data_IF_724482301006
#
_entry.id   IF_724482301006
#
_cell.length_a   1.000
_cell.length_b   1.000
_cell.length_c   1.000
_cell.angle_alpha   90.00
_cell.angle_beta   90.00
_cell.angle_gamma   90.00
#
_symmetry.space_group_name_H-M   'P 1'
#
loop_
_entity.id
_entity.type
_entity.pdbx_description
1 polymer ?
#
# COMPACT_ATOMS: atom_id res chain seq x y z
N UNK A 1 -12.69 5.98 8.65
CA UNK A 1 -11.80 5.60 9.78
C UNK A 1 -11.11 6.96 10.57
N UNK A 2 -10.26 6.73 11.72
CA UNK A 2 -9.35 7.79 12.57
C UNK A 2 -8.50 7.25 12.76
N UNK A 3 -6.95 7.84 12.94
CA UNK A 3 -5.92 7.67 13.95
C UNK A 3 -6.36 7.92 15.56
N UNK A 4 -5.39 7.38 16.04
CA UNK A 4 -5.35 8.07 17.88
C UNK A 4 -5.66 9.47 17.89
N UNK A 5 -4.96 9.81 16.75
CA UNK A 5 -4.83 11.42 16.96
C UNK A 5 -6.18 12.37 15.86
N UNK A 6 -7.13 11.15 15.55
CA UNK A 6 -8.21 11.77 15.45
C UNK A 6 -8.29 12.48 13.29
N UNK A 7 -7.13 12.22 12.95
CA UNK A 7 -6.68 12.24 11.64
C UNK A 7 -7.61 10.87 10.52
N UNK A 8 -8.14 11.58 9.71
CA UNK A 8 -8.79 10.62 8.67
C UNK A 8 -7.80 9.75 8.45
N UNK A 9 -7.98 8.36 8.34
CA UNK A 9 -7.80 7.34 7.71
C UNK A 9 -8.48 6.61 6.66
N UNK A 10 -8.62 6.35 5.51
CA UNK A 10 -9.54 5.75 4.57
C UNK A 10 -9.41 4.46 4.48
N UNK A 11 -8.58 3.63 5.01
CA UNK A 11 -8.60 2.06 5.51
C UNK A 11 -7.86 1.75 6.75
N UNK A 12 -8.82 0.86 7.13
CA UNK A 12 -7.85 -0.14 8.58
C UNK A 12 -7.20 -0.78 8.14
N UNK A 13 -5.79 -1.08 8.82
CA UNK A 13 -4.36 -1.43 8.83
C UNK A 13 -4.79 -2.58 9.40
N UNK A 14 -5.36 -4.27 8.85
CA UNK A 14 -5.76 -5.13 9.79
C UNK A 14 -4.56 -6.23 9.59
N UNK A 15 -4.49 -6.89 10.55
CA UNK A 15 -3.03 -7.86 10.75
C UNK A 15 -4.06 -9.75 10.96
N UNK A 16 -4.35 -10.16 9.54
CA UNK A 16 -5.22 -11.35 9.20
C UNK A 16 -4.02 -12.36 10.08
N UNK A 17 -4.63 -13.15 10.92
CA UNK A 17 -4.55 -14.71 11.35
C UNK A 17 -5.36 -15.95 11.00
N UNK A 18 -5.16 -17.06 11.06
CA UNK A 18 -5.44 -18.25 10.53
C UNK A 18 -6.09 -18.66 11.93
N UNK A 19 -7.23 -19.47 11.70
CA UNK A 19 -7.34 -20.78 12.94
C UNK A 19 -6.29 -21.26 12.97
N UNK A 20 -5.85 -21.64 12.69
CA UNK A 20 -4.44 -22.68 13.51
C UNK A 20 -3.58 -21.53 14.25
N UNK A 21 -3.37 -20.48 14.15
CA UNK A 21 -2.55 -19.36 14.55
C UNK A 21 -3.21 -18.57 16.14
N UNK A 22 -4.82 -18.31 15.62
CA UNK A 22 -5.22 -18.13 16.68
C UNK A 22 -5.68 -19.14 17.68
N UNK A 23 -5.12 -20.49 17.47
CA UNK A 23 -5.21 -21.21 18.95
C UNK A 23 -4.14 -21.65 19.92
N UNK A 24 -2.91 -21.09 18.96
CA UNK A 24 -1.99 -20.22 19.40
C UNK A 24 -1.13 -19.63 20.53
N UNK A 25 -2.28 -18.31 20.39
CA UNK A 25 -2.23 -17.06 20.41
C UNK A 25 -3.47 -16.46 21.80
N UNK A 26 -3.01 -15.79 22.53
CA UNK A 26 -4.01 -15.04 23.72
C UNK A 26 -3.86 -13.69 23.57
N UNK A 27 -5.10 -13.31 24.63
CA UNK A 27 -5.03 -11.52 24.90
C UNK A 27 -3.16 -11.48 25.85
N UNK A 28 -3.01 -10.06 25.58
CA UNK A 28 -1.92 -9.88 26.36
C UNK A 28 -0.79 -10.51 26.24
N UNK A 29 -0.26 -11.35 25.20
CA UNK A 29 0.75 -12.37 25.03
C UNK A 29 1.79 -11.67 23.83
N UNK A 30 3.44 -11.48 24.16
CA UNK A 30 3.98 -10.72 23.10
C UNK A 30 4.34 -12.07 22.46
N UNK A 31 4.32 -11.63 20.57
CA UNK A 31 4.55 -12.80 19.82
C UNK A 31 5.56 -11.89 18.96
N UNK A 32 7.10 -12.63 18.20
CA UNK A 32 7.71 -12.19 17.08
C UNK A 32 7.07 -12.49 15.90
N UNK A 33 7.20 -11.24 15.19
CA UNK A 33 7.07 -11.34 13.80
C UNK A 33 7.98 -11.74 12.88
N UNK A 34 8.35 -12.50 11.56
CA UNK A 34 8.77 -12.71 10.76
C UNK A 34 8.76 -12.26 9.45
N UNK A 35 9.31 -12.14 8.49
CA UNK A 35 9.02 -12.11 7.19
C UNK A 35 9.96 -12.32 6.44
N UNK A 36 9.94 -13.49 5.47
CA UNK A 36 11.27 -14.11 4.55
C UNK A 36 12.72 -14.33 5.77
N UNK A 37 11.66 -15.15 6.96
CA UNK A 37 12.73 -15.41 7.86
C UNK A 37 13.80 -14.56 8.79
N UNK A 38 13.23 -13.12 8.70
CA UNK A 38 14.19 -12.18 9.12
C UNK A 38 13.29 -11.50 10.00
N UNK A 39 13.58 -11.40 11.30
CA UNK A 39 13.04 -10.81 12.58
C UNK A 39 12.56 -9.15 12.32
N UNK A 40 11.15 -9.31 12.28
CA UNK A 40 10.45 -7.43 11.59
C UNK A 40 10.39 -6.93 13.13
N UNK A 41 9.54 -7.80 14.12
CA UNK A 41 8.74 -6.76 15.13
C UNK A 41 8.53 -7.60 16.34
N UNK A 42 8.57 -7.10 17.27
CA UNK A 42 7.99 -8.36 18.61
C UNK A 42 6.44 -6.88 18.65
N UNK A 43 5.18 -7.62 19.20
CA UNK A 43 3.54 -6.78 19.26
C UNK A 43 3.17 -7.62 20.31
N UNK A 44 2.29 -6.99 21.01
CA UNK A 44 1.54 -7.62 21.89
C UNK A 44 0.25 -7.51 21.47
N UNK A 45 -0.19 -8.67 21.88
CA UNK A 45 -1.81 -8.47 21.15
C UNK A 45 -2.81 -8.10 22.35
N UNK A 46 -3.67 -6.69 21.74
CA UNK A 46 -4.22 -6.75 22.96
C UNK A 46 -5.59 -7.02 22.38
N UNK A 47 -5.91 -7.29 21.41
CA UNK A 47 -7.63 -8.23 21.01
C UNK A 47 -7.71 -8.79 19.93
N UNK A 48 -8.39 -9.61 20.30
CA UNK A 48 -8.90 -10.56 18.64
C UNK A 48 -10.28 -10.21 18.40
N UNK A 49 -10.54 -10.52 16.99
CA UNK A 49 -11.64 -10.00 16.22
C UNK A 49 -12.23 -10.56 14.42
N UNK A 50 -13.57 -10.56 14.56
CA UNK A 50 -13.82 -10.31 12.93
C UNK A 50 -14.01 -9.12 12.39
N UNK A 51 -14.07 -9.01 11.35
CA UNK A 51 -14.55 -7.91 10.39
C UNK A 51 -16.29 -8.00 10.64
N UNK A 52 -16.49 -7.23 11.11
CA UNK A 52 -18.07 -7.03 10.78
C UNK A 52 -18.75 -6.91 9.86
N UNK A 53 -19.64 -7.08 9.19
CA UNK A 53 -20.29 -6.55 7.79
C UNK A 53 -20.41 -5.16 7.29
N UNK A 54 -20.68 -4.39 8.44
CA UNK A 54 -20.68 -3.09 8.63
C UNK A 54 -19.70 -2.31 7.70
N UNK A 55 -18.70 -2.82 8.78
CA UNK A 55 -17.25 -2.37 8.41
C UNK A 55 -17.05 -2.58 7.21
N UNK A 56 -16.89 -4.27 6.39
CA UNK A 56 -16.76 -3.87 4.87
C UNK A 56 -17.77 -2.83 4.23
N UNK A 57 -19.33 -2.40 4.25
CA UNK A 57 -19.90 -1.93 4.23
C UNK A 57 -19.44 -0.44 3.53
N UNK A 58 -19.04 0.02 5.00
CA UNK A 58 -17.95 1.42 5.29
C UNK A 58 -16.43 1.56 4.30
N UNK A 59 -16.06 0.23 4.04
CA UNK A 59 -14.70 0.45 3.52
C UNK A 59 -14.66 0.21 1.63
N UNK A 60 -15.65 -0.15 1.31
CA UNK A 60 -16.44 -0.89 -0.21
C UNK A 60 -17.04 -0.20 -0.50
N UNK A 61 -18.23 0.71 0.12
CA UNK A 61 -19.40 1.43 -0.32
C UNK A 61 -20.43 -0.21 -0.35
N UNK A 62 -20.39 -1.39 -0.82
CA UNK A 62 -21.10 -2.55 -0.79
C UNK A 62 -20.90 -3.39 -0.05
N UNK A 63 -21.38 -4.50 0.01
CA UNK A 63 -21.26 -6.41 0.65
C UNK A 63 -21.57 -7.04 -0.76
N UNK A 64 -20.34 -7.26 -1.29
CA UNK A 64 -20.88 -8.29 -2.58
C UNK A 64 -19.63 -9.08 -2.33
N UNK A 65 -19.51 -10.80 -2.13
CA UNK A 65 -18.88 -11.62 -1.76
C UNK A 65 -18.35 -12.13 -2.70
N UNK A 66 -18.73 -11.77 -4.24
CA UNK A 66 -17.88 -12.01 -5.74
C UNK A 66 -16.62 -10.96 -5.65
N UNK A 67 -16.79 -9.84 -5.00
CA UNK A 67 -15.91 -9.35 -4.97
C UNK A 67 -14.41 -9.37 -4.28
N UNK A 68 -13.42 -9.45 -5.07
CA UNK A 68 -12.03 -10.29 -4.57
C UNK A 68 -11.94 -9.32 -2.96
N UNK A 69 -11.25 -7.80 -2.98
CA UNK A 69 -11.24 -7.89 -1.69
C UNK A 69 -12.38 -7.29 -0.77
N UNK A 70 -13.24 -8.16 -0.58
CA UNK A 70 -14.27 -8.08 0.63
C UNK A 70 -13.99 -9.69 0.81
N UNK A 71 -13.95 -10.80 -0.29
CA UNK A 71 -13.63 -12.08 -0.28
C UNK A 71 -12.40 -12.15 0.58
N UNK A 72 -11.39 -11.60 0.36
CA UNK A 72 -10.61 -11.85 1.69
C UNK A 72 -10.49 -11.49 3.42
N UNK A 73 -11.67 -10.20 3.00
CA UNK A 73 -11.75 -9.59 4.85
C UNK A 73 -12.87 -10.63 5.19
N UNK A 74 -13.67 -11.50 4.27
CA UNK A 74 -14.87 -12.57 5.02
C UNK A 74 -14.22 -13.68 4.70
N UNK A 75 -13.15 -13.86 4.64
CA UNK A 75 -12.33 -15.31 4.45
C UNK A 75 -12.70 -15.99 6.21
N UNK A 76 -13.29 -16.89 5.80
CA UNK A 76 -13.97 -17.81 7.75
C UNK A 76 -12.94 -18.54 8.39
N UNK A 77 -11.40 -18.58 7.87
CA UNK A 77 -10.27 -19.19 8.05
C UNK A 77 -9.79 -17.59 9.11
N UNK A 78 -9.84 -16.87 8.85
CA UNK A 78 -9.03 -15.87 9.23
C UNK A 78 -10.24 -15.33 10.64
N UNK A 79 -9.16 -14.47 11.66
CA UNK A 79 -9.47 -13.59 12.44
C UNK A 79 -8.28 -12.54 13.01
N UNK A 80 -8.54 -11.13 13.53
CA UNK A 80 -8.11 -10.74 13.25
C UNK A 80 -7.33 -10.20 14.53
N UNK A 81 -5.81 -9.18 14.73
CA UNK A 81 -5.32 -8.79 15.75
C UNK A 81 -5.64 -7.45 15.85
N UNK A 82 -5.83 -6.94 16.91
CA UNK A 82 -5.12 -5.54 17.58
C UNK A 82 -3.88 -5.54 18.08
N UNK A 83 -3.29 -4.98 18.20
CA UNK A 83 -2.05 -5.29 18.56
C UNK A 83 -1.19 -3.93 18.89
N UNK A 84 0.06 -3.58 19.67
CA UNK A 84 0.93 -2.87 19.97
C UNK A 84 2.10 -3.65 19.18
N UNK A 85 2.90 -2.32 18.76
CA UNK A 85 4.50 -2.68 18.41
C UNK A 85 5.06 -2.69 19.41
N UNK A 86 5.69 -3.29 20.09
CA UNK A 86 6.64 -3.01 21.27
C UNK A 86 8.09 -3.03 20.76
N UNK A 87 8.76 -4.09 19.94
CA UNK A 87 10.15 -2.88 19.05
C UNK A 87 9.64 -3.51 17.58
N UNK A 88 10.90 -2.85 16.95
CA UNK A 88 10.74 -2.99 15.34
C UNK A 88 12.72 -3.04 15.03
N UNK A 89 12.40 -4.31 14.42
CA UNK A 89 13.91 -4.32 13.33
C UNK A 89 14.30 -3.19 12.73
N UNK A 90 14.60 -2.22 12.78
CA UNK A 90 15.11 -1.04 11.29
C UNK A 90 16.12 -1.58 10.63
N UNK A 91 16.84 -2.29 10.33
CA UNK A 91 17.53 -3.37 9.45
C UNK A 91 17.28 -4.00 8.62
N UNK A 92 15.48 -4.43 9.07
CA UNK A 92 14.82 -5.05 7.86
C UNK A 92 14.53 -4.20 6.32
N UNK A 93 14.59 -3.03 7.02
CA UNK A 93 14.76 -1.71 5.77
C UNK A 93 15.57 -1.67 4.72
N UNK A 94 16.62 -2.55 5.29
CA UNK A 94 18.05 -2.61 4.37
C UNK A 94 17.91 -3.54 3.58
N UNK A 95 17.23 -4.60 4.03
CA UNK A 95 16.88 -6.06 3.18
C UNK A 95 15.90 -5.88 1.98
N UNK A 96 15.38 -5.00 2.35
CA UNK A 96 14.00 -5.26 1.09
C UNK A 96 14.08 -3.85 0.46
N UNK A 97 13.77 -4.12 -0.88
CA UNK A 97 13.40 -3.08 -1.40
C UNK A 97 12.01 -1.61 -1.27
N UNK A 98 12.66 -1.16 0.49
CA UNK A 98 12.18 0.08 0.81
C UNK A 98 12.62 0.72 0.81
N UNK A 99 12.20 1.94 0.22
CA UNK A 99 12.86 3.27 0.52
C UNK A 99 11.87 4.34 1.29
N UNK A 100 12.90 4.49 2.31
CA UNK A 100 12.30 5.18 3.68
C UNK A 100 11.65 6.22 2.87
N UNK A 101 10.44 6.93 3.43
CA UNK A 101 10.09 8.36 2.89
C UNK A 101 10.67 9.19 3.49
N UNK A 102 11.69 9.79 4.32
CA UNK A 102 12.15 10.60 4.69
C UNK A 102 13.13 10.79 4.21
N UNK A 103 13.95 9.92 3.14
CA UNK A 103 14.74 9.85 2.31
C UNK A 103 14.58 10.31 1.01
N UNK A 104 13.08 9.51 0.61
CA UNK A 104 12.55 10.49 -0.81
C UNK A 104 12.24 12.24 -0.41
N UNK A 105 11.94 12.32 0.73
CA UNK A 105 11.07 13.75 0.74
C UNK A 105 12.28 14.87 0.88
N UNK A 106 13.33 14.04 1.55
CA UNK A 106 14.87 14.84 1.27
C UNK A 106 15.15 15.13 -0.30
N UNK A 107 15.27 14.18 -1.01
CA UNK A 107 15.18 14.16 -2.99
C UNK A 107 14.64 15.19 -3.34
N UNK A 108 13.44 15.33 -2.60
CA UNK A 108 12.48 16.45 -3.33
C UNK A 108 12.52 17.45 -3.37
N UNK A 109 13.14 18.18 -1.66
CA UNK A 109 13.40 19.20 -1.06
C UNK A 109 12.96 20.71 -1.63
N UNK A 110 11.94 20.58 -0.80
CA UNK A 110 10.52 21.54 -1.29
C UNK A 110 9.86 22.35 -2.21
N UNK A 111 10.45 21.09 -3.53
CA UNK A 111 9.62 21.64 -4.83
C UNK A 111 8.68 20.29 -5.09
N UNK A 112 7.68 21.25 -5.89
CA UNK A 112 6.22 20.27 -6.50
C UNK A 112 6.76 19.06 -6.52
N UNK A 113 5.98 18.02 -6.41
CA UNK A 113 6.24 16.78 -6.76
C UNK A 113 4.92 15.93 -7.38
N UNK A 114 4.54 15.55 -8.49
CA UNK A 114 3.84 14.71 -8.45
C UNK A 114 3.91 13.05 -8.51
N UNK A 115 3.13 12.29 -7.52
CA UNK A 115 3.30 11.12 -7.26
C UNK A 115 2.46 10.33 -8.11
N UNK A 116 3.61 9.22 -8.74
CA UNK A 116 2.69 8.10 -9.86
C UNK A 116 2.88 6.79 -9.21
N UNK A 117 1.67 6.52 -9.06
CA UNK A 117 1.34 4.98 -8.60
C UNK A 117 1.05 3.86 -9.89
N UNK A 118 1.54 3.22 -9.56
CA UNK A 118 0.89 1.72 -10.59
C UNK A 118 1.59 0.59 -9.96
N UNK A 119 1.03 -0.64 -10.79
CA UNK A 119 1.13 -2.08 -10.64
C UNK A 119 1.90 -2.77 -12.19
N UNK A 120 2.07 -1.91 -12.57
CA UNK A 120 2.35 -2.44 -14.16
C UNK A 120 3.64 -2.12 -14.87
N UNK A 121 4.37 -2.50 -15.53
CA UNK A 121 5.50 -2.27 -16.09
C UNK A 121 5.38 -1.16 -17.18
N UNK A 122 6.31 -0.31 -17.31
CA UNK A 122 5.85 0.92 -18.60
C UNK A 122 5.33 1.02 -19.99
N UNK A 123 4.87 1.85 -20.06
CA UNK A 123 3.97 1.90 -21.82
C UNK A 123 4.14 2.97 -21.55
N UNK A 124 3.39 3.29 -23.15
CA UNK A 124 3.13 4.78 -23.78
C UNK A 124 2.12 5.66 -23.06
N UNK A 125 1.10 4.77 -22.42
CA UNK A 125 -0.01 5.87 -21.55
C UNK A 125 0.82 6.26 -20.40
N UNK A 126 1.51 5.23 -19.61
CA UNK A 126 2.27 5.69 -18.56
C UNK A 126 3.39 6.56 -18.49
N UNK A 127 4.16 7.05 -20.07
CA UNK A 127 5.29 8.04 -20.19
C UNK A 127 4.15 9.28 -20.33
N UNK A 128 3.07 9.19 -21.21
CA UNK A 128 2.19 10.24 -21.08
C UNK A 128 1.85 11.00 -19.82
N UNK A 129 1.11 9.85 -18.99
CA UNK A 129 0.70 10.57 -17.41
C UNK A 129 2.19 11.15 -17.13
N UNK A 130 3.35 10.45 -16.90
CA UNK A 130 4.31 11.32 -16.41
C UNK A 130 4.87 12.21 -17.24
N UNK A 131 4.70 12.52 -18.03
CA UNK A 131 4.94 13.78 -19.40
C UNK A 131 3.85 15.12 -18.59
N UNK A 132 2.55 15.00 -18.10
CA UNK A 132 1.48 15.27 -17.62
C UNK A 132 2.10 15.97 -16.20
N UNK A 133 2.42 15.00 -15.06
CA UNK A 133 3.05 15.56 -13.93
C UNK A 133 4.19 16.41 -14.31
N UNK A 134 4.87 16.45 -14.90
CA UNK A 134 5.86 16.80 -15.32
C UNK A 134 5.81 18.19 -15.51
N UNK A 135 4.61 18.53 -16.44
CA UNK A 135 4.28 19.46 -16.64
C UNK A 135 3.74 21.10 -15.58
N UNK A 136 3.06 19.68 -14.13
CA UNK A 136 2.72 20.59 -13.55
C UNK A 136 3.63 20.60 -12.21
N UNK A 137 4.62 20.16 -12.34
CA UNK A 137 5.23 19.89 -11.28
C UNK A 137 6.88 19.91 -11.24
N UNK A 138 7.58 20.36 -10.93
CA UNK A 138 9.16 20.23 -10.47
C UNK A 138 9.61 18.73 -10.99
N UNK A 139 9.02 17.85 -10.23
CA UNK A 139 9.64 16.59 -9.76
C UNK A 139 8.61 15.37 -9.87
N UNK A 140 8.81 14.56 -10.41
CA UNK A 140 8.32 13.26 -10.22
C UNK A 140 8.10 11.59 -9.81
N UNK A 141 7.58 11.46 -8.91
CA UNK A 141 8.05 10.19 -7.95
C UNK A 141 7.35 9.18 -8.26
N UNK A 142 8.02 8.38 -9.52
CA UNK A 142 7.49 6.92 -9.97
C UNK A 142 7.97 5.85 -9.05
N UNK A 143 6.55 4.87 -8.12
CA UNK A 143 6.63 4.45 -7.06
C UNK A 143 5.40 3.27 -7.55
N UNK A 144 6.20 1.83 -7.94
CA UNK A 144 5.29 0.97 -8.36
C UNK A 144 5.12 0.29 -6.96
N UNK A 145 4.05 -0.53 -6.43
CA UNK A 145 3.47 -1.18 -5.96
C UNK A 145 3.75 -2.50 -6.08
N UNK A 146 5.10 -2.92 -4.85
CA UNK A 146 5.35 -4.28 -4.87
C UNK A 146 4.79 -4.94 -3.58
N UNK A 147 5.02 -6.61 -3.51
CA UNK A 147 4.38 -7.32 -2.34
C UNK A 147 3.70 -8.64 -2.97
N UNK A 148 2.51 -8.80 -2.96
CA UNK A 148 1.64 -9.69 -2.53
C UNK A 148 1.20 -9.83 -4.37
N UNK A 149 1.59 -10.50 -5.29
CA UNK A 149 0.74 -10.76 -6.59
C UNK A 149 -0.28 -11.51 -7.14
N UNK A 150 -0.80 -11.18 -7.81
CA UNK A 150 -1.71 -12.69 -8.52
C UNK A 150 -1.16 -13.48 -9.53
N UNK A 151 -1.64 -14.43 -10.16
CA UNK A 151 -0.85 -15.54 -11.43
C UNK A 151 -1.80 -14.34 -12.39
N UNK A 152 -0.60 -14.00 -12.97
CA UNK A 152 -0.93 -13.07 -14.69
C UNK A 152 -0.56 -11.71 -14.02
N UNK A 153 -0.08 -11.18 -13.03
CA UNK A 153 0.17 -9.75 -12.87
C UNK A 153 1.63 -10.24 -13.20
N UNK A 154 2.51 -8.95 -13.18
CA UNK A 154 4.51 -8.94 -13.52
C UNK A 154 4.51 -8.85 -12.00
N UNK A 155 5.55 -9.64 -12.25
CA UNK A 155 6.87 -10.24 -11.01
C UNK A 155 7.36 -8.94 -10.21
N UNK A 156 7.93 -8.68 -8.81
CA UNK A 156 8.58 -7.54 -8.63
C UNK A 156 9.71 -7.18 -9.12
N UNK A 157 10.30 -8.00 -9.70
CA UNK A 157 11.82 -7.75 -9.92
C UNK A 157 11.31 -6.91 -11.33
N UNK A 158 10.67 -7.43 -12.52
CA UNK A 158 10.15 -6.95 -13.42
C UNK A 158 9.47 -5.31 -13.24
N UNK A 159 8.79 -5.40 -12.16
CA UNK A 159 7.98 -4.07 -11.70
C UNK A 159 9.35 -3.16 -11.27
N UNK A 160 10.19 -3.29 -10.33
CA UNK A 160 11.51 -2.60 -10.16
C UNK A 160 12.16 -2.18 -11.53
N UNK A 161 12.80 -3.04 -11.84
CA UNK A 161 13.29 -2.99 -12.75
C UNK A 161 13.73 -2.24 -14.37
N UNK A 162 12.14 -2.27 -14.44
CA UNK A 162 11.64 -1.60 -15.58
C UNK A 162 11.12 -0.15 -15.40
N UNK A 163 10.29 0.05 -14.52
CA UNK A 163 10.52 1.07 -13.47
C UNK A 163 11.44 2.27 -13.05
N UNK A 164 12.67 0.92 -12.76
CA UNK A 164 13.91 2.21 -12.63
C UNK A 164 14.90 2.67 -13.93
N UNK A 165 14.26 1.26 -14.90
CA UNK A 165 15.08 2.25 -15.94
C UNK A 165 13.93 3.17 -16.38
N UNK A 166 12.81 3.32 -16.50
CA UNK A 166 12.04 4.17 -17.04
C UNK A 166 12.38 5.82 -16.39
N UNK A 167 12.61 5.70 -15.34
CA UNK A 167 13.46 6.43 -14.06
C UNK A 167 14.42 7.05 -14.99
N UNK A 168 15.52 6.55 -14.90
CA UNK A 168 16.34 6.71 -15.68
C UNK A 168 16.43 7.22 -16.84
N UNK A 169 15.97 6.78 -18.00
CA UNK A 169 15.50 7.05 -19.35
C UNK A 169 15.07 8.38 -19.32
N UNK A 170 14.35 9.21 -18.31
CA UNK A 170 13.87 10.19 -18.12
C UNK A 170 14.96 11.36 -17.88
N UNK A 171 14.92 12.49 -18.45
CA UNK A 171 15.69 13.71 -19.11
C UNK A 171 15.36 14.84 -17.88
N UNK A 172 13.86 14.28 -17.12
CA UNK A 172 13.71 15.33 -16.37
C UNK A 172 13.67 15.08 -14.95
N UNK A 173 14.90 14.63 -13.99
CA UNK A 173 15.26 14.44 -12.77
C UNK A 173 13.95 13.42 -11.86
N UNK A 174 13.27 12.41 -12.43
CA UNK A 174 12.19 11.55 -11.87
C UNK A 174 12.98 11.08 -10.85
N UNK A 175 12.16 10.50 -9.57
CA UNK A 175 12.44 9.97 -8.11
C UNK A 175 12.11 8.36 -8.90
N UNK A 176 12.28 7.53 -8.13
CA UNK A 176 12.36 6.20 -7.73
C UNK A 176 12.08 5.76 -7.04
N UNK A 177 11.22 5.02 -6.23
CA UNK A 177 10.76 4.72 -5.24
C UNK A 177 9.90 3.18 -5.33
N UNK A 178 9.85 2.62 -4.51
CA UNK A 178 8.72 1.54 -4.14
C UNK A 178 7.78 1.71 -3.08
N UNK A 179 6.61 0.99 -3.40
CA UNK A 179 5.52 1.31 -1.92
C UNK A 179 5.48 -0.37 -1.94
N UNK A 180 5.86 -1.14 -0.72
CA UNK A 180 5.03 -1.89 -0.51
C UNK A 180 4.13 -2.27 -0.01
N UNK A 181 2.98 -3.06 -0.39
CA UNK A 181 1.57 -3.17 -0.03
C UNK A 181 0.83 -4.21 -0.85
N UNK A 182 -0.40 -4.56 -0.55
CA UNK A 182 -1.49 -5.43 -2.16
C UNK A 182 -2.13 -4.74 -1.97
N UNK A 183 -3.19 -5.02 -3.61
CA UNK A 183 -4.38 -4.43 -3.86
C UNK A 183 -5.20 -4.93 -2.79
N UNK A 184 -6.05 -3.78 -2.44
CA UNK A 184 -7.52 -4.53 -1.77
C UNK A 184 -8.27 -3.82 -2.46
N UNK A 185 -8.26 -3.66 -3.80
CA UNK A 185 -9.61 -2.84 -4.20
C UNK A 185 -10.61 -2.46 -3.89
N UNK A 186 -10.57 -1.34 -2.96
CA UNK A 186 -11.47 -0.38 -2.39
C UNK A 186 -11.79 0.99 -2.87
N UNK A 187 -11.64 1.06 -4.64
CA UNK A 187 -11.66 2.15 -5.09
C UNK A 187 -11.18 3.46 -4.53
N UNK A 188 -12.29 4.52 -4.25
CA UNK A 188 -12.17 5.35 -4.15
C UNK A 188 -11.21 5.79 -2.76
N UNK A 189 -11.18 4.78 -1.63
CA UNK A 189 -10.95 4.93 -0.81
C UNK A 189 -9.33 4.51 -0.48
N UNK A 190 -9.24 3.55 -1.31
CA UNK A 190 -7.53 3.49 -1.75
C UNK A 190 -7.07 3.90 -2.69
N UNK A 191 -7.30 4.62 -3.11
CA UNK A 191 -7.09 5.88 -4.04
C UNK A 191 -6.68 6.82 -3.05
N UNK A 192 -7.15 7.26 -1.73
CA UNK A 192 -7.14 8.14 -0.95
C UNK A 192 -5.95 7.47 -0.47
N UNK A 193 -6.15 6.49 0.24
CA UNK A 193 -5.09 6.25 0.93
C UNK A 193 -3.60 5.94 0.47
N UNK A 194 -3.11 5.45 -1.02
CA UNK A 194 -2.28 6.06 -2.06
C UNK A 194 -1.90 7.30 -2.21
N UNK A 195 -2.88 8.55 -2.30
CA UNK A 195 -2.99 9.79 -2.18
C UNK A 195 -1.91 10.35 -0.68
N UNK A 196 -2.48 9.75 0.44
CA UNK A 196 -1.71 9.66 1.48
C UNK A 196 -0.60 9.70 1.91
N UNK A 197 0.24 8.56 1.54
CA UNK A 197 1.13 7.46 1.06
C UNK A 197 1.97 9.09 0.24
N UNK A 198 1.62 9.22 -0.73
CA UNK A 198 2.64 9.72 -1.41
C UNK A 198 2.97 11.20 -1.08
N UNK A 199 1.86 11.76 -0.22
CA UNK A 199 1.91 12.76 0.55
C UNK A 199 2.99 13.12 1.74
N UNK A 200 3.57 11.30 2.43
CA UNK A 200 3.91 11.25 3.68
C UNK A 200 4.97 11.54 2.65
N UNK A 201 5.53 10.63 1.50
CA UNK A 201 6.82 10.60 0.66
C UNK A 201 7.28 12.30 0.24
N UNK A 202 6.81 13.25 0.21
CA UNK A 202 6.63 14.73 0.22
C UNK A 202 5.98 14.97 -0.84
N UNK A 203 5.07 14.46 -1.52
CA UNK A 203 4.57 14.99 -3.51
C UNK A 203 3.41 16.01 -2.76
N UNK A 204 3.15 16.91 -3.52
CA UNK A 204 1.81 17.82 -3.52
C UNK A 204 1.37 17.30 -4.49
N UNK A 205 0.99 16.35 -5.13
CA UNK A 205 0.12 16.03 -6.28
C UNK A 205 0.16 14.76 -6.16
N UNK A 206 -0.94 13.83 -6.90
CA UNK A 206 -0.71 12.95 -7.46
C UNK A 206 -1.54 12.94 -8.21
N UNK A 207 -0.98 11.48 -9.11
CA UNK A 207 -1.63 11.41 -10.81
C UNK A 207 -3.03 10.01 -10.20
N UNK A 208 -3.97 10.12 -10.43
CA UNK A 208 -5.19 9.16 -10.25
C UNK A 208 -5.85 9.19 -11.75
N UNK A 209 -5.70 7.53 -12.05
CA UNK A 209 -6.50 7.12 -13.12
C UNK A 209 -7.55 6.86 -13.02
N UNK A 210 -8.74 7.21 -14.12
CA UNK A 210 -10.31 6.87 -14.28
C UNK A 210 -10.52 5.85 -13.37
N UNK A 211 -9.88 4.50 -13.38
CA UNK A 211 -10.23 3.20 -12.78
C UNK A 211 -9.67 3.18 -11.49
N UNK A 212 -8.76 3.90 -10.76
CA UNK A 212 -7.68 3.81 -9.60
C UNK A 212 -8.16 2.96 -8.58
N UNK A 213 -7.40 1.50 -8.45
CA UNK A 213 -7.68 1.22 -7.23
C UNK A 213 -9.31 0.11 -7.39
N UNK A 214 -9.79 0.59 -8.68
CA UNK A 214 -11.06 -0.33 -8.87
C UNK A 214 -11.17 -1.56 -9.20
N UNK A 215 -11.71 -2.33 -9.33
CA UNK A 215 -11.81 -3.92 -9.61
C UNK A 215 -13.13 -4.03 -10.54
N UNK A 216 -13.44 -4.03 -11.79
CA UNK A 216 -13.95 -4.55 -12.78
C UNK A 216 -15.26 -3.21 -12.78
N UNK A 217 -16.59 -3.51 -12.46
CA UNK A 217 -17.47 -2.97 -13.20
C UNK A 217 -18.10 -2.51 -11.65
N UNK A 218 -17.70 -2.73 -10.31
CA UNK A 218 -17.86 -2.69 -8.71
C UNK A 218 -18.37 -1.40 -8.11
N UNK A 219 -17.42 -0.19 -8.79
CA UNK A 219 -17.61 1.23 -8.68
C UNK A 219 -17.87 1.37 -10.36
N UNK A 220 -18.92 2.79 -9.85
CA UNK A 220 -19.59 3.61 -10.67
C UNK A 220 -18.27 4.73 -11.31
N UNK A 221 -18.02 4.62 -12.73
CA UNK A 221 -17.14 5.51 -13.17
C UNK A 221 -18.36 7.27 -12.90
#
# INVERSE_FOLDING_TARGET
FETENKEFFPLPIVFPITTQEKKKINKNKKIKIYYLNNFIATIEIVEIYKIEKKIINKIFGFYKQSHPGIKNFININFSYLDCKIISFNKEILNKIEFYNPLVIKKKIKNKTCAGFHTRNVPHNGHLWIHSLGKKFCQKLLIQPMIGQYKKGEFNEKALIDTNKIATELDKYKSIFSTFFSYPKYCGPREAILHALVRKNYGCSHFLVGRDHAGYKNFYKK
#
